data_IF_888971043311
#
_entry.id   IF_888971043311
#
_cell.length_a   1.000
_cell.length_b   1.000
_cell.length_c   1.000
_cell.angle_alpha   90.00
_cell.angle_beta   90.00
_cell.angle_gamma   90.00
#
_symmetry.space_group_name_H-M   'P 1'
#
loop_
_entity.id
_entity.type
_entity.pdbx_description
1 polymer ?
#
# COMPACT_ATOMS: atom_id res chain seq x y z
N UNK A 1 -8.42 -13.34 -11.14
CA UNK A 1 -9.53 -12.04 -10.34
C UNK A 1 -8.91 -11.08 -10.91
N UNK A 2 -9.22 -9.36 -11.02
CA UNK A 2 -8.87 -8.23 -10.44
C UNK A 2 -8.99 -7.42 -9.59
N UNK A 3 -8.23 -7.32 -8.64
CA UNK A 3 -8.07 -6.54 -7.21
C UNK A 3 -7.76 -5.39 -7.55
N UNK A 4 -8.71 -4.10 -7.23
CA UNK A 4 -8.32 -2.86 -7.34
C UNK A 4 -8.41 -1.65 -6.26
N UNK A 5 -7.81 -1.05 -6.01
CA UNK A 5 -7.71 -0.22 -4.88
C UNK A 5 -7.48 1.60 -5.31
N UNK A 6 -7.99 2.34 -4.72
CA UNK A 6 -7.90 3.61 -5.37
C UNK A 6 -6.17 4.31 -4.92
N UNK A 7 -5.59 5.16 -5.58
CA UNK A 7 -4.15 5.72 -5.10
C UNK A 7 -5.15 7.04 -3.90
N UNK A 8 -4.40 8.02 -4.64
CA UNK A 8 -4.52 9.06 -3.67
C UNK A 8 -5.40 10.38 -4.22
N UNK A 9 -5.57 10.06 -5.51
CA UNK A 9 -6.37 10.61 -6.63
C UNK A 9 -7.57 10.40 -6.71
N UNK A 10 -8.21 9.03 -6.23
CA UNK A 10 -9.58 8.74 -6.94
C UNK A 10 -10.18 8.69 -5.31
N UNK A 11 -11.60 8.69 -4.69
CA UNK A 11 -12.42 8.38 -4.28
C UNK A 11 -12.19 6.66 -3.33
N UNK A 12 -12.64 6.10 -2.62
CA UNK A 12 -13.35 4.68 -2.82
C UNK A 12 -14.88 4.63 -3.39
N UNK A 13 -15.77 5.11 -3.65
CA UNK A 13 -16.67 5.10 -3.90
C UNK A 13 -16.92 5.09 -5.97
N UNK A 14 -15.28 6.12 -6.11
CA UNK A 14 -15.25 5.82 -7.75
C UNK A 14 -14.41 4.45 -8.21
N UNK A 15 -13.54 3.94 -7.06
CA UNK A 15 -13.16 2.57 -7.28
C UNK A 15 -14.66 1.77 -7.34
N UNK A 16 -15.07 1.68 -6.35
CA UNK A 16 -16.35 0.75 -5.86
C UNK A 16 -17.33 0.93 -7.21
N UNK A 17 -17.47 2.09 -7.59
CA UNK A 17 -18.29 2.22 -8.77
C UNK A 17 -17.85 1.25 -10.56
N UNK A 18 -16.55 1.85 -9.93
CA UNK A 18 -15.75 1.09 -11.36
C UNK A 18 -15.47 -0.15 -11.12
N UNK A 19 -15.56 -0.94 -10.43
CA UNK A 19 -15.12 -2.46 -9.61
C UNK A 19 -16.81 -2.82 -10.12
N UNK A 20 -17.72 -2.24 -9.58
CA UNK A 20 -18.80 -2.92 -9.94
C UNK A 20 -19.58 -3.15 -11.51
N UNK A 21 -18.95 -1.70 -12.32
CA UNK A 21 -19.19 -1.69 -13.56
C UNK A 21 -18.33 -2.82 -14.66
N UNK A 22 -17.11 -3.30 -14.14
CA UNK A 22 -16.12 -4.19 -15.18
C UNK A 22 -16.37 -5.50 -14.27
N UNK A 23 -16.80 -5.44 -13.27
CA UNK A 23 -16.79 -7.46 -12.76
C UNK A 23 -15.40 -7.28 -11.68
N UNK A 24 -14.72 -6.35 -11.51
CA UNK A 24 -13.66 -6.35 -10.79
C UNK A 24 -13.99 -6.10 -8.98
N UNK A 25 -12.78 -6.33 -7.91
CA UNK A 25 -12.76 -6.55 -6.87
C UNK A 25 -12.58 -5.27 -6.15
N UNK A 26 -12.99 -4.92 -5.47
CA UNK A 26 -12.72 -3.63 -4.48
C UNK A 26 -11.98 -4.14 -3.87
N UNK A 27 -10.61 -3.52 -3.45
CA UNK A 27 -9.30 -4.29 -2.76
C UNK A 27 -9.66 -2.80 -1.21
N UNK A 28 -9.83 -1.81 -1.21
CA UNK A 28 -9.50 -0.91 -0.66
C UNK A 28 -9.99 -1.51 0.73
N UNK A 29 -9.10 -1.45 1.92
CA UNK A 29 -9.98 -1.78 3.63
C UNK A 29 -9.65 -2.97 3.55
N UNK A 30 -9.87 -3.72 2.39
CA UNK A 30 -9.71 -5.06 2.48
C UNK A 30 -8.78 -6.02 2.34
N UNK A 31 -9.34 -7.98 2.95
CA UNK A 31 -8.34 -8.44 2.77
C UNK A 31 -8.84 -10.06 2.34
N UNK A 32 -8.28 -10.80 1.67
CA UNK A 32 -8.73 -11.99 1.01
C UNK A 32 -7.58 -13.00 1.19
N UNK A 33 -8.04 -14.54 1.31
CA UNK A 33 -6.68 -15.70 1.55
C UNK A 33 -6.88 -16.22 -0.22
N UNK A 34 -5.98 -17.13 -1.17
CA UNK A 34 -5.95 -17.43 -1.67
C UNK A 34 -4.32 -18.30 -1.74
N UNK A 35 -4.37 -19.60 -1.82
CA UNK A 35 -3.11 -20.36 -1.99
C UNK A 35 -2.64 -20.56 -0.63
N UNK A 36 -2.82 -20.47 0.68
CA UNK A 36 -2.56 -20.21 1.79
C UNK A 36 -1.64 -18.72 2.36
N UNK A 37 -2.04 -17.67 1.53
CA UNK A 37 -1.45 -16.57 1.47
C UNK A 37 -2.73 -15.84 1.76
N UNK A 38 -2.47 -15.02 3.00
CA UNK A 38 -3.01 -13.69 3.22
C UNK A 38 -3.16 -13.17 2.67
N UNK A 39 -3.71 -12.11 1.87
CA UNK A 39 -3.56 -10.85 1.12
C UNK A 39 -4.63 -9.26 1.59
N UNK A 40 -3.74 -8.26 1.61
CA UNK A 40 -4.36 -6.96 2.31
C UNK A 40 -4.24 -5.39 1.72
N UNK A 41 -4.99 -5.39 1.34
CA UNK A 41 -5.43 -4.07 0.57
C UNK A 41 -5.16 -2.51 1.41
N UNK A 42 -4.41 -1.63 1.31
CA UNK A 42 -4.85 -0.15 1.86
C UNK A 42 -4.55 0.95 0.92
N UNK A 43 -5.40 1.46 -0.10
CA UNK A 43 -5.51 2.43 -0.88
C UNK A 43 -5.06 3.57 0.07
N UNK A 44 -5.30 4.92 -0.91
CA UNK A 44 -5.12 6.36 0.03
C UNK A 44 -3.55 6.62 0.45
N UNK A 45 -3.21 7.51 0.55
CA UNK A 45 -2.15 8.22 1.38
C UNK A 45 -2.26 9.04 2.67
N UNK A 46 -1.10 9.19 3.54
CA UNK A 46 -1.11 10.11 4.38
C UNK A 46 -1.15 11.60 3.55
N UNK A 47 -0.77 12.91 4.25
CA UNK A 47 -1.89 14.30 4.36
C UNK A 47 -1.09 14.44 2.82
N UNK A 48 -0.88 15.30 1.85
CA UNK A 48 -0.21 15.75 0.34
C UNK A 48 0.06 16.80 0.66
N UNK A 49 0.68 18.29 0.19
CA UNK A 49 0.48 19.25 -0.10
C UNK A 49 -0.92 19.18 -1.51
N UNK A 50 -0.84 18.51 -2.15
CA UNK A 50 -2.37 18.54 -2.77
C UNK A 50 -3.43 18.52 -2.75
N UNK A 51 -3.59 18.43 -1.76
CA UNK A 51 -4.74 17.94 -1.21
C UNK A 51 -6.21 17.31 -2.01
N UNK A 52 -5.54 15.95 -1.93
CA UNK A 52 -6.17 15.14 -2.89
C UNK A 52 -7.30 14.23 -2.63
N UNK A 53 -8.09 13.47 -3.30
CA UNK A 53 -9.30 13.28 -2.36
C UNK A 53 -8.94 11.70 -1.54
N UNK A 54 -7.90 11.02 -1.56
CA UNK A 54 -7.48 10.11 -1.18
C UNK A 54 -6.71 9.96 -0.23
N UNK A 55 -6.78 11.06 1.01
CA UNK A 55 -5.57 11.62 1.90
C UNK A 55 -6.02 10.49 3.18
N UNK A 56 -5.48 10.26 4.27
CA UNK A 56 -5.64 10.05 5.51
C UNK A 56 -5.07 10.48 6.50
N UNK A 57 -5.56 10.73 7.70
CA UNK A 57 -4.48 11.15 8.99
C UNK A 57 -3.18 9.62 9.30
N UNK A 58 -2.29 10.05 9.85
CA UNK A 58 -1.60 8.66 10.10
C UNK A 58 -2.16 8.16 11.44
N UNK A 59 -3.06 8.50 12.05
CA UNK A 59 -4.31 8.11 13.18
C UNK A 59 -5.09 6.93 11.98
N UNK A 60 -5.43 7.25 11.29
CA UNK A 60 -6.55 6.56 10.27
C UNK A 60 -6.05 5.46 9.59
N UNK A 61 -4.75 5.75 8.89
CA UNK A 61 -3.60 4.85 8.16
C UNK A 61 -3.82 4.06 9.39
N UNK A 62 -3.83 4.15 10.89
CA UNK A 62 -2.84 3.13 11.71
C UNK A 62 -4.13 1.99 11.92
N UNK A 63 -5.02 3.09 12.24
CA UNK A 63 -6.43 2.34 12.84
C UNK A 63 -6.90 1.07 11.50
N UNK A 64 -6.50 1.71 10.46
CA UNK A 64 -6.87 0.43 9.08
C UNK A 64 -6.32 -0.48 8.94
N UNK A 65 -4.77 -0.12 8.95
CA UNK A 65 -3.85 -1.23 9.30
C UNK A 65 -4.09 -2.45 10.15
N UNK A 66 -4.36 -1.76 11.57
CA UNK A 66 -4.32 -2.65 12.80
C UNK A 66 -5.30 -4.10 12.35
N UNK A 67 -6.41 -3.73 11.56
CA UNK A 67 -7.01 -5.04 10.79
C UNK A 67 -6.63 -5.92 10.19
N UNK A 68 -5.04 -6.16 9.93
CA UNK A 68 -4.47 -6.56 9.02
C UNK A 68 -3.17 -7.42 9.68
N UNK A 69 -3.38 -6.65 11.42
CA UNK A 69 -2.41 -7.19 12.22
C UNK A 69 -1.99 -8.59 12.98
N UNK A 70 -3.13 -9.71 12.51
CA UNK A 70 -3.05 -10.89 12.60
C UNK A 70 -3.11 -11.70 11.70
N UNK A 71 -2.70 -11.23 10.15
CA UNK A 71 -2.49 -11.82 9.13
C UNK A 71 -1.32 -12.17 8.95
N UNK A 72 -0.97 -13.99 8.55
CA UNK A 72 0.57 -14.56 8.63
C UNK A 72 0.04 -15.64 7.62
N UNK A 73 0.72 -15.78 6.86
CA UNK A 73 1.93 -15.00 5.67
C UNK A 73 0.77 -14.42 4.94
N UNK A 74 1.25 -12.53 4.99
CA UNK A 74 0.82 -11.97 4.55
C UNK A 74 1.50 -11.13 3.66
N UNK A 75 0.85 -10.97 2.02
CA UNK A 75 1.08 -10.36 1.36
C UNK A 75 0.42 -8.24 1.09
N UNK A 76 1.13 -7.45 2.41
CA UNK A 76 0.45 -6.21 2.32
C UNK A 76 0.72 -5.71 0.94
N UNK A 77 0.00 -4.82 0.07
CA UNK A 77 -0.29 -3.67 -0.76
C UNK A 77 -0.79 -2.26 -0.36
N UNK A 78 -0.09 -1.42 0.11
CA UNK A 78 -0.48 0.00 0.02
C UNK A 78 -0.29 1.24 -0.85
N UNK A 79 -1.16 1.96 -1.36
CA UNK A 79 -0.63 3.01 -1.66
C UNK A 79 0.63 3.54 -1.11
N UNK A 80 0.27 4.41 -0.34
CA UNK A 80 1.57 5.13 0.79
C UNK A 80 2.64 4.36 0.77
N UNK A 81 3.76 4.70 0.33
CA UNK A 81 4.77 3.96 1.20
C UNK A 81 5.20 4.65 2.76
N UNK A 82 6.62 3.07 2.99
CA UNK A 82 6.76 3.55 4.48
C UNK A 82 7.74 4.79 4.75
N UNK A 83 7.48 5.22 5.48
CA UNK A 83 8.48 6.95 5.74
C UNK A 83 9.92 6.14 5.74
N UNK A 84 10.53 7.09 5.13
CA UNK A 84 12.26 6.93 5.76
C UNK A 84 12.81 5.59 5.14
N UNK A 85 12.60 5.09 3.79
CA UNK A 85 13.15 4.10 3.57
C UNK A 85 13.33 4.53 1.93
N UNK A 86 13.57 3.48 0.86
CA UNK A 86 14.39 3.61 -0.44
C UNK A 86 13.04 4.10 -0.90
N UNK A 87 12.13 3.38 -0.51
CA UNK A 87 10.51 3.03 -1.10
C UNK A 87 9.90 4.82 -1.10
N UNK A 88 10.18 5.58 -0.75
CA UNK A 88 9.47 7.30 -0.28
C UNK A 88 10.28 7.66 -0.46
N UNK A 89 11.40 7.50 -1.45
CA UNK A 89 12.62 9.01 -1.64
C UNK A 89 12.10 9.32 -2.77
N UNK A 90 11.96 10.86 -2.83
CA UNK A 90 11.30 11.81 -4.19
C UNK A 90 12.21 12.43 -4.01
N UNK A 91 13.82 12.73 -4.20
CA UNK A 91 14.99 13.78 -4.01
C UNK A 91 15.81 13.03 -3.20
N UNK A 92 17.21 14.01 -3.07
CA UNK A 92 18.40 13.88 -2.04
C UNK A 92 17.71 14.37 -0.45
N UNK A 93 18.13 13.60 0.36
CA UNK A 93 17.26 13.48 1.65
C UNK A 93 15.62 13.92 1.57
N UNK A 94 15.02 13.89 0.41
CA UNK A 94 13.41 14.24 0.84
C UNK A 94 12.89 12.80 0.49
N UNK A 95 12.28 12.80 1.79
CA UNK A 95 10.97 11.22 1.93
C UNK A 95 9.50 12.06 2.20
N UNK A 96 8.82 11.56 1.72
CA UNK A 96 7.24 11.57 1.47
C UNK A 96 6.35 10.16 2.27
N UNK A 97 6.74 9.28 2.83
CA UNK A 97 6.03 8.45 3.10
C UNK A 97 5.09 8.87 4.82
N UNK A 98 4.50 7.54 4.58
CA UNK A 98 3.79 7.58 6.26
C UNK A 98 4.41 6.71 7.16
N UNK A 99 4.51 6.95 8.45
CA UNK A 99 4.52 6.62 9.96
C UNK A 99 4.09 5.70 9.95
N UNK A 100 2.80 5.76 10.03
CA UNK A 100 1.80 4.61 10.28
C UNK A 100 2.21 3.46 9.60
N UNK A 101 2.54 3.55 7.98
CA UNK A 101 2.54 2.46 7.45
C UNK A 101 4.37 1.68 7.76
N UNK A 102 5.07 2.49 7.75
CA UNK A 102 6.46 2.21 8.55
C UNK A 102 6.35 1.69 9.95
N UNK A 103 5.62 2.24 10.84
CA UNK A 103 5.51 1.32 11.98
C UNK A 103 4.72 0.35 12.06
N UNK A 104 3.38 0.04 11.00
CA UNK A 104 3.04 -1.13 11.15
C UNK A 104 3.45 -2.31 10.65
N UNK A 105 4.70 -1.86 9.31
CA UNK A 105 5.75 -2.95 9.11
C UNK A 105 6.35 -3.32 10.18
N UNK A 106 7.09 -2.49 10.93
CA UNK A 106 8.09 -2.77 11.83
C UNK A 106 7.29 -4.06 13.09
N UNK A 107 5.73 -3.91 13.25
CA UNK A 107 6.15 -4.35 14.42
C UNK A 107 4.72 -5.52 14.05
N UNK A 108 4.56 -5.40 12.52
CA UNK A 108 3.61 -6.84 12.19
C UNK A 108 4.16 -6.85 10.80
N UNK A 109 5.18 -7.79 10.21
CA UNK A 109 5.86 -7.75 9.04
C UNK A 109 5.53 -8.67 8.17
N UNK A 110 4.85 -8.27 7.05
CA UNK A 110 4.18 -9.25 6.03
C UNK A 110 5.64 -9.50 5.40
N UNK A 111 5.45 -10.84 4.66
CA UNK A 111 6.41 -11.57 3.83
C UNK A 111 6.58 -10.67 2.89
N UNK A 112 5.66 -9.95 2.08
CA UNK A 112 5.86 -8.99 0.96
C UNK A 112 5.23 -7.72 1.27
N UNK A 113 5.42 -6.59 0.73
CA UNK A 113 5.00 -5.29 1.13
C UNK A 113 5.25 -4.33 -0.64
N UNK A 114 4.17 -4.00 -0.71
CA UNK A 114 4.19 -2.82 -2.24
C UNK A 114 3.54 -1.98 -1.86
N UNK A 115 3.94 -1.22 -2.55
CA UNK A 115 3.61 0.29 -2.84
C UNK A 115 3.68 1.02 -3.95
N UNK A 116 3.04 2.33 -3.97
CA UNK A 116 3.28 3.58 -5.13
C UNK A 116 3.61 4.51 -4.58
N UNK A 117 2.73 5.26 -5.18
CA UNK A 117 2.58 6.90 -5.04
C UNK A 117 3.90 7.60 -5.24
N UNK A 118 5.01 7.09 -4.70
CA UNK A 118 6.34 8.14 -4.99
C UNK A 118 7.10 7.77 -5.99
N UNK A 119 6.41 8.38 -7.22
CA UNK A 119 7.21 7.93 -8.77
C UNK A 119 8.83 7.79 -8.81
N UNK A 120 9.80 8.57 -8.35
CA UNK A 120 10.89 8.64 -7.99
C UNK A 120 12.06 7.59 -7.24
N UNK A 121 10.79 7.20 -6.63
CA UNK A 121 11.15 5.86 -5.81
C UNK A 121 10.74 4.67 -6.83
N UNK A 122 10.26 4.28 -7.73
CA UNK A 122 9.39 3.62 -8.89
C UNK A 122 10.28 2.42 -9.18
N UNK A 123 10.37 1.34 -8.87
CA UNK A 123 11.20 -0.09 -8.93
C UNK A 123 12.43 -0.22 -8.04
N UNK A 124 12.31 0.60 -6.68
CA UNK A 124 13.42 0.17 -5.67
C UNK A 124 12.68 -1.00 -4.91
N UNK A 125 13.57 -1.85 -4.64
CA UNK A 125 13.66 -2.86 -3.73
C UNK A 125 14.17 -2.82 -2.47
N UNK A 126 13.39 -3.17 -1.04
CA UNK A 126 14.54 -3.00 0.03
C UNK A 126 13.88 -4.11 0.74
N UNK A 127 15.05 -4.96 2.20
CA UNK A 127 14.71 -5.85 2.82
C UNK A 127 13.99 -4.66 4.25
N UNK A 128 13.14 -4.80 4.56
CA UNK A 128 13.17 -4.11 5.97
C UNK A 128 12.46 -5.23 6.93
N UNK A 129 13.62 -5.92 7.71
CA UNK A 129 13.78 -6.53 8.42
C UNK A 129 13.62 -8.06 7.66
N UNK A 130 12.41 -9.02 7.85
CA UNK A 130 11.94 -9.61 7.13
C UNK A 130 11.19 -9.72 5.66
N UNK A 131 10.12 -8.28 6.02
CA UNK A 131 10.14 -8.27 5.13
C UNK A 131 10.55 -7.66 3.44
N UNK A 132 10.14 -8.35 2.34
CA UNK A 132 10.73 -7.91 1.05
C UNK A 132 9.93 -6.88 0.00
N UNK A 133 10.21 -5.23 0.09
CA UNK A 133 8.94 -4.46 0.10
C UNK A 133 10.01 -3.80 -1.30
N UNK A 134 8.49 -3.66 -2.20
CA UNK A 134 9.07 -2.52 -3.05
C UNK A 134 8.11 -1.80 -3.50
N UNK A 135 8.40 -0.13 -4.22
CA UNK A 135 7.84 0.57 -5.09
C UNK A 135 7.42 0.23 -6.29
N UNK A 136 6.16 -0.17 -6.54
CA UNK A 136 5.96 -0.82 -7.84
C UNK A 136 6.07 0.36 -9.07
N UNK A 137 5.71 1.26 -8.62
CA UNK A 137 5.50 2.20 -9.43
C UNK A 137 4.86 1.88 -10.63
N UNK A 138 4.62 2.02 -12.31
CA UNK A 138 3.61 1.96 -13.30
C UNK A 138 3.87 0.96 -14.36
N UNK A 139 5.31 0.33 -13.71
CA UNK A 139 5.52 -0.70 -14.57
C UNK A 139 4.72 -2.01 -13.17
N UNK A 140 3.90 -2.73 -14.44
CA UNK A 140 3.44 -4.18 -13.57
C UNK A 140 4.71 -5.23 -12.79
N UNK A 141 4.45 -5.71 -11.91
CA UNK A 141 5.25 -6.43 -10.76
C UNK A 141 4.89 -8.09 -10.84
N UNK A 142 5.68 -8.73 -11.12
CA UNK A 142 4.91 -10.31 -11.01
C UNK A 142 5.74 -11.18 -9.86
N UNK A 143 5.15 -11.64 -9.18
CA UNK A 143 5.37 -12.11 -7.87
C UNK A 143 5.19 -13.47 -7.89
N UNK A 144 6.33 -14.54 -7.65
CA UNK A 144 5.83 -15.92 -7.83
C UNK A 144 5.72 -16.19 -6.02
N UNK A 145 4.93 -17.09 -6.06
CA UNK A 145 4.23 -17.48 -4.79
C UNK A 145 3.93 -18.97 -4.25
#
# INVERSE_FOLDING_TARGET
KLWVMPGNHETASQIADFCAKFGFQDFHGASFEQGGWHFAGLGYSSPTPFNTPGEYSEEELAAKLDAFAALDPLVLVCHAPPASTALDRAGEGMHFGSKAVADFLGAHPPAHFFCGHIHEAAGHDVALGPTQARNVGKQGYLLEL
#
